data_IF_020569089959
#
_entry.id   IF_020569089959
#
_cell.length_a   1.000
_cell.length_b   1.000
_cell.length_c   1.000
_cell.angle_alpha   90.00
_cell.angle_beta   90.00
_cell.angle_gamma   90.00
#
_symmetry.space_group_name_H-M   'P 1'
#
loop_
_entity.id
_entity.type
_entity.pdbx_description
1 polymer ?
#
# COMPACT_ATOMS: atom_id res chain seq x y z
N UNK A 1 21.44 18.54 14.99
CA UNK A 1 20.36 18.99 15.32
C UNK A 1 20.93 20.85 14.25
N UNK A 2 19.61 21.25 13.57
CA UNK A 2 20.30 22.04 12.75
C UNK A 2 18.60 22.89 12.28
N UNK A 3 18.69 24.29 13.22
CA UNK A 3 17.50 25.20 12.94
C UNK A 3 18.29 26.18 11.62
N UNK A 4 19.43 26.00 11.27
CA UNK A 4 19.55 26.45 9.67
C UNK A 4 19.10 25.85 8.57
N UNK A 5 19.21 24.46 8.56
CA UNK A 5 18.68 23.82 7.74
C UNK A 5 17.30 24.13 7.56
N UNK A 6 16.18 23.91 8.60
CA UNK A 6 15.04 24.56 8.46
C UNK A 6 15.15 25.86 7.80
N UNK A 7 15.47 26.82 8.79
CA UNK A 7 15.36 28.25 8.02
C UNK A 7 15.65 28.42 6.19
N UNK A 8 16.44 27.60 5.28
CA UNK A 8 17.06 27.34 4.44
C UNK A 8 15.59 26.96 3.59
N UNK A 9 14.93 26.06 4.07
CA UNK A 9 14.57 25.12 3.36
C UNK A 9 13.24 25.53 3.60
N UNK A 10 12.72 26.60 4.21
CA UNK A 10 11.39 27.54 4.40
C UNK A 10 11.20 28.43 3.07
N UNK A 11 11.85 28.30 2.36
CA UNK A 11 11.30 28.58 0.75
C UNK A 11 10.78 27.75 0.00
N UNK A 12 10.59 26.55 0.58
CA UNK A 12 9.51 25.70 -0.15
C UNK A 12 8.32 25.87 0.61
N UNK A 13 7.93 26.12 1.30
CA UNK A 13 6.64 26.03 2.57
C UNK A 13 6.65 24.97 3.49
N UNK A 14 5.39 24.80 3.83
CA UNK A 14 5.37 23.42 4.60
C UNK A 14 5.73 22.15 4.66
N UNK A 15 7.03 21.65 3.66
CA UNK A 15 7.41 20.55 3.19
C UNK A 15 7.93 19.97 4.20
N UNK A 16 8.28 19.00 4.87
CA UNK A 16 9.14 17.89 5.97
C UNK A 16 9.79 17.01 5.18
N UNK A 17 9.40 16.33 3.47
CA UNK A 17 10.67 15.71 2.88
C UNK A 17 11.31 16.51 1.58
N UNK A 18 12.34 16.37 1.38
CA UNK A 18 12.86 17.00 0.20
C UNK A 18 13.89 16.22 -0.44
N UNK A 19 13.27 15.91 -1.87
CA UNK A 19 14.27 15.50 -3.05
C UNK A 19 14.92 16.55 -3.65
N UNK A 20 16.12 16.22 -3.87
CA UNK A 20 17.49 16.65 -5.03
C UNK A 20 17.57 15.96 -5.79
N UNK A 21 17.57 16.11 -7.56
CA UNK A 21 17.41 15.40 -8.08
C UNK A 21 18.67 15.80 -8.75
N UNK A 22 20.38 14.81 -8.77
CA UNK A 22 21.12 14.90 -9.63
C UNK A 22 21.47 14.02 -10.85
N UNK A 23 21.78 14.63 -11.94
CA UNK A 23 21.24 14.27 -13.06
C UNK A 23 22.82 12.83 -13.15
N UNK A 24 23.98 13.25 -12.28
CA UNK A 24 24.77 12.27 -11.83
C UNK A 24 24.23 10.89 -11.40
N UNK A 25 23.36 11.01 -10.89
CA UNK A 25 22.18 9.75 -10.37
C UNK A 25 21.39 8.36 -10.66
N UNK A 26 21.26 9.42 -12.62
CA UNK A 26 20.48 8.32 -12.88
C UNK A 26 18.82 8.25 -12.36
N UNK A 27 18.49 9.08 -12.14
CA UNK A 27 17.30 9.07 -11.49
C UNK A 27 17.20 8.88 -9.85
N UNK A 28 17.73 8.30 -9.35
CA UNK A 28 18.35 7.88 -8.30
C UNK A 28 18.10 9.40 -7.27
N UNK A 29 17.53 9.24 -5.94
CA UNK A 29 17.25 10.25 -5.21
C UNK A 29 18.30 10.52 -4.09
N UNK A 30 18.55 11.83 -4.16
CA UNK A 30 18.92 12.50 -2.83
C UNK A 30 17.91 12.87 -1.97
N UNK A 31 17.61 12.27 -0.92
CA UNK A 31 16.33 12.82 0.08
C UNK A 31 16.46 13.42 1.56
N UNK A 32 16.64 14.09 2.18
CA UNK A 32 16.36 15.00 3.29
C UNK A 32 14.84 14.92 3.92
N UNK A 33 14.66 15.18 5.11
CA UNK A 33 13.85 15.03 5.71
C UNK A 33 13.69 14.89 7.26
N UNK A 34 12.53 15.52 8.48
CA UNK A 34 13.01 15.66 9.84
C UNK A 34 12.73 14.53 10.08
N UNK A 35 13.35 14.00 11.62
CA UNK A 35 13.24 12.80 11.63
C UNK A 35 12.08 13.64 13.20
N UNK A 36 12.15 14.54 13.89
CA UNK A 36 11.28 14.85 14.91
C UNK A 36 11.10 16.59 14.63
N UNK A 37 10.67 17.21 15.33
CA UNK A 37 10.26 18.52 15.67
C UNK A 37 11.29 19.22 16.15
N UNK A 38 12.02 18.37 16.83
CA UNK A 38 13.24 19.30 17.93
C UNK A 38 14.68 19.40 17.21
N UNK A 39 14.30 19.61 15.31
CA UNK A 39 15.33 19.87 14.09
C UNK A 39 16.41 18.74 14.26
N UNK A 40 15.79 17.57 14.51
CA UNK A 40 17.24 16.26 13.65
C UNK A 40 16.57 16.02 12.50
N UNK A 41 17.18 15.58 11.56
CA UNK A 41 17.21 15.39 10.26
C UNK A 41 17.82 14.17 9.26
N UNK A 42 17.45 13.79 8.88
CA UNK A 42 17.77 12.72 7.93
C UNK A 42 18.49 12.79 6.87
N UNK A 43 19.51 12.35 5.93
CA UNK A 43 19.86 12.65 4.56
C UNK A 43 20.36 11.41 4.03
N UNK A 44 19.89 10.83 2.97
CA UNK A 44 19.79 9.66 2.53
C UNK A 44 20.00 9.70 0.55
N UNK A 45 21.47 9.42 0.14
CA UNK A 45 22.21 9.19 -1.31
C UNK A 45 23.06 8.08 -1.26
N UNK A 46 23.02 7.61 -2.49
CA UNK A 46 23.81 6.50 -3.09
C UNK A 46 25.37 8.01 -3.06
N UNK A 47 26.29 6.63 -2.52
CA UNK A 47 27.55 7.06 -2.27
C UNK A 47 28.31 6.29 -3.70
N UNK A 48 29.74 6.81 -3.87
CA UNK A 48 30.79 5.72 -4.64
C UNK A 48 30.79 4.57 -4.00
N UNK A 49 31.12 2.81 -4.67
CA UNK A 49 31.50 1.75 -4.34
C UNK A 49 32.81 1.99 -3.12
N UNK A 50 32.99 1.40 -2.08
CA UNK A 50 33.57 1.57 -1.18
C UNK A 50 34.06 2.46 -0.40
N UNK A 51 32.95 3.83 -0.50
CA UNK A 51 32.74 4.63 0.38
C UNK A 51 32.58 4.22 2.21
N UNK A 52 33.80 4.92 2.98
CA UNK A 52 33.82 5.08 4.41
C UNK A 52 33.93 6.15 5.36
N UNK A 53 33.72 6.05 6.57
CA UNK A 53 33.35 7.09 7.11
C UNK A 53 34.71 8.33 7.24
N UNK A 54 36.05 7.97 6.76
CA UNK A 54 37.07 8.56 6.55
C UNK A 54 37.07 8.97 4.94
N UNK A 55 37.03 8.64 3.53
CA UNK A 55 37.39 8.50 2.83
C UNK A 55 36.22 9.86 1.45
N UNK A 56 35.05 10.20 2.27
CA UNK A 56 34.12 10.88 1.84
C UNK A 56 33.93 11.88 2.75
N UNK A 57 33.79 13.51 1.75
CA UNK A 57 33.27 14.31 2.89
C UNK A 57 31.77 14.77 2.56
N UNK A 58 31.32 14.05 3.83
CA UNK A 58 29.44 14.04 3.29
C UNK A 58 29.10 15.23 3.80
N UNK A 59 29.92 16.50 4.01
CA UNK A 59 29.61 17.33 4.63
C UNK A 59 29.22 18.14 3.56
N UNK A 60 30.20 18.38 2.72
CA UNK A 60 30.18 18.67 0.97
C UNK A 60 29.20 18.25 0.61
N UNK A 61 28.91 16.87 0.35
CA UNK A 61 27.99 16.18 -0.20
C UNK A 61 26.64 16.87 0.05
N UNK A 62 26.55 17.15 1.14
CA UNK A 62 25.11 17.47 1.84
C UNK A 62 24.75 19.11 1.29
N UNK A 63 25.58 19.76 1.49
CA UNK A 63 25.60 21.16 1.15
C UNK A 63 25.45 21.39 -0.24
N UNK A 64 26.07 20.32 -1.26
CA UNK A 64 25.75 20.28 -2.65
C UNK A 64 24.52 19.69 -2.83
N UNK A 65 23.59 18.85 -2.03
CA UNK A 65 22.30 18.58 -2.53
C UNK A 65 21.55 19.55 -1.99
N UNK A 66 21.87 20.05 -1.01
CA UNK A 66 20.79 21.64 -0.04
C UNK A 66 21.26 22.85 -0.62
N UNK A 67 22.51 23.07 -1.85
CA UNK A 67 22.57 24.17 -2.47
C UNK A 67 22.86 25.30 -1.81
N UNK A 68 23.66 25.57 -0.72
CA UNK A 68 23.62 26.12 0.49
C UNK A 68 24.78 25.89 1.57
N UNK A 69 26.18 26.41 2.15
CA UNK A 69 26.06 26.16 3.09
C UNK A 69 25.33 25.92 4.43
N UNK A 70 25.59 25.06 5.18
CA UNK A 70 24.73 24.18 6.56
C UNK A 70 25.81 24.44 8.02
N UNK A 71 25.23 24.21 9.35
CA UNK A 71 26.18 24.25 10.01
C UNK A 71 25.57 23.15 10.28
N UNK A 72 25.97 21.90 10.46
CA UNK A 72 24.98 20.29 11.26
C UNK A 72 26.54 19.60 11.91
N UNK A 73 26.07 18.76 12.86
CA UNK A 73 26.96 17.52 13.37
C UNK A 73 26.07 16.59 13.01
N UNK A 74 27.31 15.41 12.23
CA UNK A 74 26.44 14.23 11.77
C UNK A 74 26.20 13.48 13.32
N UNK A 75 25.40 12.94 14.13
CA UNK A 75 25.14 12.17 14.66
C UNK A 75 25.20 10.44 14.67
N UNK A 76 25.29 9.92 13.21
CA UNK A 76 25.06 8.48 12.91
C UNK A 76 25.18 8.83 11.26
N UNK A 77 26.19 8.18 10.31
CA UNK A 77 26.63 7.76 9.31
C UNK A 77 26.47 5.86 8.98
N UNK A 78 26.09 5.91 8.01
CA UNK A 78 25.37 4.26 7.84
C UNK A 78 25.80 3.78 6.47
N UNK A 79 25.77 2.84 6.30
CA UNK A 79 25.75 2.07 5.03
C UNK A 79 24.79 1.45 4.80
N UNK A 80 24.04 1.48 3.60
CA UNK A 80 22.88 0.50 3.07
C UNK A 80 23.10 -0.03 1.48
N UNK A 81 23.02 -1.28 1.39
CA UNK A 81 22.42 -1.54 -0.36
C UNK A 81 21.48 -1.34 -0.36
N UNK A 82 21.23 -0.44 -1.21
CA UNK A 82 20.36 -0.15 -2.03
C UNK A 82 19.65 -1.31 -2.91
N UNK A 83 18.76 -1.95 -2.93
CA UNK A 83 18.38 -3.26 -3.73
C UNK A 83 17.07 -3.15 -3.57
N UNK A 84 16.44 -3.51 -4.85
CA UNK A 84 15.14 -4.05 -5.77
C UNK A 84 15.03 -5.78 -5.96
N UNK A 85 14.63 -6.18 -5.02
CA UNK A 85 14.38 -7.51 -4.41
C UNK A 85 12.62 -8.03 -4.40
N UNK A 86 12.65 -9.17 -5.30
CA UNK A 86 11.27 -9.65 -4.55
C UNK A 86 11.04 -11.60 -5.07
N UNK A 87 10.68 -12.01 -3.63
CA UNK A 87 10.73 -13.51 -3.74
C UNK A 87 9.94 -13.45 -4.68
N UNK A 88 10.61 -15.30 -5.67
CA UNK A 88 9.55 -15.83 -6.43
C UNK A 88 8.42 -16.38 -5.55
N UNK A 89 7.76 -16.59 -4.22
CA UNK A 89 7.10 -17.03 -3.81
C UNK A 89 7.06 -16.48 -2.59
N UNK A 90 6.08 -16.02 -1.20
CA UNK A 90 5.91 -15.94 -0.73
C UNK A 90 5.86 -16.71 0.91
N UNK A 91 5.53 -18.20 0.12
CA UNK A 91 5.43 -19.37 0.96
C UNK A 91 5.10 -20.59 0.64
N UNK A 92 6.09 -21.28 0.88
CA UNK A 92 5.65 -23.12 0.38
C UNK A 92 5.73 -23.57 1.67
N UNK A 93 4.71 -24.63 1.71
CA UNK A 93 4.05 -25.31 2.58
C UNK A 93 4.32 -24.62 3.90
N UNK A 94 5.24 -25.13 5.07
CA UNK A 94 4.54 -24.05 6.31
C UNK A 94 5.57 -23.02 6.58
N UNK A 95 6.44 -22.42 5.67
CA UNK A 95 7.29 -21.70 5.58
C UNK A 95 6.59 -20.20 4.96
N UNK A 96 6.60 -19.38 5.78
CA UNK A 96 6.30 -17.79 4.95
C UNK A 96 7.26 -16.88 5.18
N UNK A 97 7.39 -15.78 4.61
CA UNK A 97 7.94 -14.71 4.65
C UNK A 97 7.21 -13.28 4.00
N UNK A 98 7.69 -12.43 4.84
CA UNK A 98 6.89 -11.17 4.60
C UNK A 98 8.01 -10.06 4.95
N UNK A 99 7.76 -8.51 4.71
CA UNK A 99 8.30 -7.48 4.90
C UNK A 99 9.57 -7.97 3.86
N UNK A 100 10.75 -6.98 4.08
CA UNK A 100 12.45 -7.36 4.08
C UNK A 100 12.53 -8.56 3.74
N UNK A 101 12.33 -9.34 3.98
CA UNK A 101 12.78 -11.29 3.98
C UNK A 101 11.53 -11.28 2.27
N UNK A 102 10.49 -10.99 2.07
CA UNK A 102 10.05 -10.99 1.04
C UNK A 102 9.81 -10.26 -0.18
N UNK A 103 10.29 -8.90 -0.16
CA UNK A 103 10.73 -8.30 -0.74
C UNK A 103 11.61 -6.88 -0.09
N UNK A 104 12.55 -6.17 -0.74
CA UNK A 104 13.62 -5.39 -0.62
C UNK A 104 13.41 -3.75 -1.46
N UNK A 105 13.16 -3.11 -0.87
CA UNK A 105 13.42 -1.35 -2.13
C UNK A 105 14.05 -0.38 -1.71
N UNK A 106 14.47 0.28 -2.35
CA UNK A 106 14.64 1.54 -2.06
C UNK A 106 13.88 2.71 -1.25
N UNK A 107 13.82 3.51 -0.42
CA UNK A 107 13.08 4.12 0.35
C UNK A 107 11.86 5.53 0.04
N UNK A 108 12.11 4.92 -1.68
CA UNK A 108 11.17 6.15 -2.64
C UNK A 108 9.70 5.91 -2.28
N UNK A 109 9.18 6.91 -1.49
CA UNK A 109 7.32 7.02 -1.20
C UNK A 109 7.27 6.36 0.14
N UNK A 110 8.03 6.05 0.73
CA UNK A 110 7.72 5.20 2.17
C UNK A 110 7.11 3.94 1.94
N UNK A 111 6.84 3.23 1.41
CA UNK A 111 6.43 1.72 1.17
C UNK A 111 6.62 0.84 1.80
N UNK A 112 7.99 0.37 2.58
CA UNK A 112 8.25 -0.56 2.70
C UNK A 112 7.63 -1.17 4.40
N UNK A 113 7.69 0.26 5.68
CA UNK A 113 7.13 -0.54 6.62
C UNK A 113 5.92 -0.78 6.39
N UNK A 114 5.36 0.10 5.56
CA UNK A 114 3.69 -0.35 5.33
C UNK A 114 3.46 -1.15 4.78
N UNK A 115 4.29 -1.96 3.97
CA UNK A 115 3.91 -2.90 2.95
C UNK A 115 3.85 -4.17 3.60
N UNK A 116 5.37 -4.02 4.61
CA UNK A 116 5.56 -5.32 5.47
C UNK A 116 4.19 -5.57 7.00
N UNK A 117 3.44 -4.60 7.24
CA UNK A 117 2.50 -4.52 8.40
C UNK A 117 1.66 -4.87 7.36
N UNK A 118 1.04 -4.44 6.18
CA UNK A 118 0.15 -5.53 5.38
C UNK A 118 0.14 -6.63 4.76
N UNK A 119 1.72 -7.21 4.99
CA UNK A 119 1.99 -8.70 4.27
C UNK A 119 1.56 -9.53 5.95
N UNK A 120 1.74 -9.20 6.76
CA UNK A 120 1.51 -9.45 8.33
C UNK A 120 0.16 -9.45 8.61
N UNK A 121 -0.47 -8.53 8.20
CA UNK A 121 -2.20 -8.36 8.48
C UNK A 121 -2.52 -9.23 7.45
N UNK A 122 -2.24 -9.83 6.30
CA UNK A 122 -3.22 -10.24 5.46
C UNK A 122 -2.61 -12.11 5.72
N UNK A 123 -1.65 -12.41 5.90
CA UNK A 123 -0.55 -13.77 6.27
C UNK A 123 -1.37 -14.03 8.01
N UNK A 124 -1.74 -13.64 8.74
CA UNK A 124 -2.01 -13.43 10.42
C UNK A 124 -3.69 -13.68 10.52
N UNK A 125 -4.40 -13.46 9.63
CA UNK A 125 -5.81 -13.92 9.73
C UNK A 125 -6.07 -15.36 8.68
N UNK A 126 -5.51 -15.32 8.32
CA UNK A 126 -5.19 -16.71 7.23
C UNK A 126 -4.75 -17.81 8.46
N UNK A 127 -3.63 -17.77 8.64
CA UNK A 127 -2.89 -18.47 10.12
C UNK A 127 -3.95 -19.24 10.91
N UNK A 128 -4.71 -17.83 11.50
CA UNK A 128 -5.49 -18.08 12.60
C UNK A 128 -6.57 -19.00 11.96
N UNK A 129 -6.91 -18.39 11.28
CA UNK A 129 -7.71 -19.74 10.20
C UNK A 129 -7.67 -20.96 10.51
N UNK A 130 -6.82 -21.43 9.64
CA UNK A 130 -6.38 -23.01 9.43
C UNK A 130 -5.85 -23.39 10.91
N UNK A 131 -5.53 -22.42 11.52
CA UNK A 131 -5.17 -23.26 13.00
C UNK A 131 -6.22 -23.15 13.90
N UNK A 132 -7.49 -22.64 13.29
CA UNK A 132 -9.19 -22.84 14.39
C UNK A 132 -9.64 -23.93 13.50
N UNK A 133 -9.26 -24.22 12.31
CA UNK A 133 -10.06 -25.23 11.88
C UNK A 133 -11.54 -24.76 11.10
N UNK A 134 -11.22 -23.32 10.49
CA UNK A 134 -11.89 -23.14 9.22
C UNK A 134 -11.76 -22.59 8.04
N UNK A 135 -10.27 -22.60 8.45
CA UNK A 135 -9.61 -22.70 7.19
C UNK A 135 -9.19 -23.23 5.99
N UNK A 136 -9.79 -23.30 4.47
CA UNK A 136 -9.63 -23.91 3.79
C UNK A 136 -8.33 -24.38 3.21
N UNK A 137 -7.95 -25.52 2.48
CA UNK A 137 -6.66 -25.80 1.51
C UNK A 137 -6.29 -24.90 0.76
N UNK A 138 -7.11 -23.91 0.08
CA UNK A 138 -6.16 -22.94 -0.66
C UNK A 138 -6.10 -21.24 0.10
N UNK A 139 -6.40 -21.34 1.28
CA UNK A 139 -6.71 -20.11 1.80
C UNK A 139 -4.87 -19.58 2.67
N UNK A 140 -3.92 -20.26 2.96
CA UNK A 140 -3.15 -20.13 2.74
C UNK A 140 -2.15 -19.48 1.58
N UNK A 141 -2.60 -20.47 0.87
CA UNK A 141 -1.60 -19.98 -0.80
C UNK A 141 -2.24 -18.59 -1.44
N UNK A 142 -3.28 -18.33 -0.89
CA UNK A 142 -4.15 -17.04 -1.63
C UNK A 142 -2.89 -16.27 -1.24
N UNK A 143 -2.08 -16.12 -0.37
CA UNK A 143 -0.96 -14.75 0.44
C UNK A 143 -0.02 -14.68 -0.16
N UNK A 144 0.62 -15.20 -1.35
CA UNK A 144 1.43 -15.40 -2.30
C UNK A 144 0.90 -14.64 -3.35
N UNK A 145 -0.34 -15.18 -3.84
CA UNK A 145 -1.57 -14.69 -4.81
C UNK A 145 -1.46 -13.57 -4.74
N UNK A 146 -1.93 -12.69 -3.19
CA UNK A 146 -2.67 -11.33 -2.90
C UNK A 146 -1.03 -10.64 -2.93
N UNK A 147 -0.65 -10.93 -2.02
CA UNK A 147 0.30 -9.67 -1.74
C UNK A 147 1.76 -9.66 -2.66
N UNK A 148 2.42 -10.77 -3.30
CA UNK A 148 3.13 -10.57 -4.46
C UNK A 148 3.21 -9.60 -5.57
N UNK A 149 1.77 -9.80 -6.09
CA UNK A 149 1.75 -9.14 -7.16
C UNK A 149 1.62 -7.19 -7.02
N UNK A 150 1.00 -6.67 -5.36
CA UNK A 150 0.87 -6.06 -5.05
C UNK A 150 2.24 -5.26 -4.79
N UNK A 151 3.10 -6.05 -4.16
CA UNK A 151 4.36 -5.44 -3.93
C UNK A 151 5.10 -5.08 -5.75
N UNK A 152 5.12 -6.39 -6.86
CA UNK A 152 5.58 -6.27 -8.03
C UNK A 152 4.92 -5.11 -8.78
N UNK A 153 3.41 -4.78 -8.35
CA UNK A 153 3.11 -3.18 -9.12
C UNK A 153 3.33 -2.10 -7.93
N UNK A 154 3.52 -2.23 -6.87
CA UNK A 154 4.00 -0.85 -6.07
C UNK A 154 5.88 -1.07 -6.80
N UNK A 155 6.34 -2.02 -7.11
CA UNK A 155 7.66 -1.44 -7.69
C UNK A 155 8.06 -1.08 -9.16
N UNK A 156 7.04 -1.71 -10.04
CA UNK A 156 6.98 -1.14 -11.01
C UNK A 156 6.77 -0.10 -11.63
N UNK A 157 5.24 0.34 -11.30
CA UNK A 157 4.51 1.28 -11.18
C UNK A 157 4.65 2.64 -10.58
N UNK A 158 5.22 2.47 -9.47
CA UNK A 158 5.73 3.61 -8.47
C UNK A 158 7.21 3.69 -8.08
N UNK A 159 7.57 3.11 -7.61
CA UNK A 159 9.31 2.90 -7.48
C UNK A 159 10.25 3.34 -8.18
N UNK A 160 10.24 2.07 -9.51
CA UNK A 160 11.04 1.79 -10.85
C UNK A 160 10.41 3.40 -11.62
N UNK A 161 9.02 3.61 -12.00
CA UNK A 161 8.47 4.44 -12.75
C UNK A 161 9.26 5.75 -12.19
N UNK A 162 9.56 6.41 -10.98
CA UNK A 162 9.51 7.14 -10.35
C UNK A 162 10.79 7.87 -10.74
N UNK A 163 11.73 6.73 -10.71
CA UNK A 163 13.89 6.67 -11.27
C UNK A 163 13.62 6.83 -12.38
N UNK A 164 13.00 6.30 -13.16
CA UNK A 164 13.11 6.46 -14.97
C UNK A 164 12.36 7.82 -15.06
N UNK A 165 11.50 8.26 -14.90
CA UNK A 165 10.95 9.69 -15.21
C UNK A 165 12.07 10.75 -14.44
N UNK A 166 12.48 10.86 -13.54
CA UNK A 166 13.63 11.44 -12.99
C UNK A 166 14.81 11.45 -13.96
N UNK A 167 15.23 10.39 -14.14
CA UNK A 167 16.03 10.16 -15.24
C UNK A 167 15.63 11.04 -16.55
N UNK A 168 15.03 10.65 -17.37
CA UNK A 168 14.48 10.92 -18.52
C UNK A 168 14.09 12.69 -18.41
N UNK A 169 14.00 13.24 -17.29
CA UNK A 169 13.49 14.74 -17.13
C UNK A 169 14.95 15.26 -17.22
N UNK A 170 15.66 14.74 -16.29
CA UNK A 170 17.57 15.52 -16.50
C UNK A 170 18.04 15.36 -17.94
N UNK A 171 17.78 13.87 -18.53
CA UNK A 171 18.39 14.06 -19.52
C UNK A 171 18.32 14.59 -20.67
N UNK A 172 16.93 15.25 -20.22
CA UNK A 172 16.16 16.18 -21.23
C UNK A 172 16.46 17.66 -21.42
N UNK A 173 16.20 17.60 -20.00
CA UNK A 173 16.66 19.27 -19.55
C UNK A 173 17.11 19.96 -19.04
N UNK A 174 18.32 20.89 -18.90
CA UNK A 174 19.67 21.03 -18.22
C UNK A 174 19.01 22.65 -18.12
N UNK A 175 19.64 23.27 -16.81
CA UNK A 175 19.20 24.56 -16.52
C UNK A 175 20.53 25.62 -17.27
N UNK A 176 21.64 24.75 -17.17
CA UNK A 176 23.01 25.51 -17.39
C UNK A 176 23.26 25.35 -18.92
N UNK A 177 22.23 24.89 -19.85
CA UNK A 177 22.10 24.91 -21.06
C UNK A 177 20.86 25.60 -21.63
N UNK A 178 19.70 25.49 -20.93
CA UNK A 178 18.66 26.21 -21.37
C UNK A 178 17.93 26.45 -20.05
N UNK A 179 17.91 27.33 -19.31
CA UNK A 179 17.32 28.11 -18.19
C UNK A 179 15.56 27.86 -18.65
N UNK A 180 15.25 28.76 -19.23
CA UNK A 180 13.53 28.41 -19.68
C UNK A 180 13.12 27.65 -20.11
N UNK A 181 13.63 26.84 -20.75
CA UNK A 181 13.03 25.48 -21.32
C UNK A 181 13.49 24.73 -20.01
N UNK A 182 14.10 24.50 -18.95
CA UNK A 182 14.11 23.49 -17.88
C UNK A 182 13.17 24.16 -17.07
N UNK A 183 12.85 25.83 -16.64
CA UNK A 183 11.53 26.11 -15.95
C UNK A 183 9.75 25.86 -16.25
N UNK A 184 10.00 25.72 -17.72
CA UNK A 184 8.73 25.63 -18.03
C UNK A 184 8.69 24.37 -17.71
N UNK A 185 9.60 22.88 -18.01
CA UNK A 185 9.08 21.72 -17.56
C UNK A 185 8.69 21.56 -16.31
N UNK A 186 9.51 22.48 -15.17
CA UNK A 186 9.78 21.96 -14.05
C UNK A 186 8.59 22.92 -13.51
N UNK A 187 7.84 23.24 -14.15
CA UNK A 187 6.81 24.64 -13.84
C UNK A 187 5.10 22.88 -14.16
N UNK A 188 5.64 22.74 -15.27
CA UNK A 188 4.49 21.94 -15.71
C UNK A 188 4.26 20.60 -14.85
N UNK A 189 5.79 20.54 -14.32
CA UNK A 189 5.78 18.59 -13.34
C UNK A 189 5.51 19.08 -12.02
N UNK A 190 5.68 20.25 -11.68
CA UNK A 190 5.00 20.64 -10.12
C UNK A 190 3.69 21.04 -10.36
N UNK A 191 2.67 21.41 -11.68
CA UNK A 191 1.74 21.79 -11.87
C UNK A 191 0.86 20.68 -11.80
N UNK A 192 1.20 19.67 -12.11
CA UNK A 192 0.95 17.76 -12.80
C UNK A 192 -0.02 17.46 -11.90
N UNK A 193 -1.17 16.46 -12.07
CA UNK A 193 -1.45 16.22 -11.01
C UNK A 193 -0.75 14.97 -9.94
N UNK A 194 -1.31 15.15 -8.67
CA UNK A 194 -0.37 14.04 -7.54
C UNK A 194 -0.84 12.49 -7.92
N UNK A 195 -0.52 12.31 -9.30
CA UNK A 195 -1.46 10.81 -10.12
C UNK A 195 -0.84 10.00 -9.10
N UNK A 196 0.59 9.82 -8.95
CA UNK A 196 1.20 8.69 -7.98
C UNK A 196 0.49 8.44 -6.42
N UNK A 197 0.00 9.75 -6.03
CA UNK A 197 -0.21 9.60 -4.31
C UNK A 197 -1.71 8.94 -4.77
N UNK A 198 -2.96 9.31 -6.17
CA UNK A 198 -4.13 9.23 -6.15
C UNK A 198 -4.24 8.02 -6.36
N UNK A 199 -3.40 7.46 -7.48
CA UNK A 199 -3.60 6.27 -7.69
C UNK A 199 -3.14 5.10 -7.09
N UNK A 200 -2.11 4.87 -5.85
CA UNK A 200 -1.68 3.96 -5.10
C UNK A 200 -3.26 3.43 -4.43
N UNK A 201 -3.09 2.44 -5.01
CA UNK A 201 -4.33 1.41 -4.13
C UNK A 201 -3.98 0.23 -4.35
N UNK A 202 -3.37 -0.28 -3.20
CA UNK A 202 -3.06 -1.99 -3.00
C UNK A 202 -4.59 -2.54 -2.98
N UNK A 203 -4.84 -4.07 -3.61
CA UNK A 203 -6.17 -4.39 -4.07
C UNK A 203 -5.77 -5.98 -4.70
N UNK A 204 -6.41 -7.03 -3.84
CA UNK A 204 -6.45 -8.35 -4.36
C UNK A 204 -7.81 -8.77 -5.09
N UNK A 205 -8.20 -7.98 -6.49
CA UNK A 205 -9.11 -8.39 -6.97
C UNK A 205 -8.70 -9.71 -8.15
N UNK A 206 -7.57 -9.81 -8.19
CA UNK A 206 -7.37 -11.61 -8.74
C UNK A 206 -6.68 -12.44 -7.72
N UNK A 207 -7.49 -12.57 -6.58
CA UNK A 207 -7.15 -13.34 -5.72
C UNK A 207 -7.93 -14.42 -5.64
N UNK A 208 -7.65 -15.94 -5.62
CA UNK A 208 -9.20 -16.65 -5.73
C UNK A 208 -10.04 -16.96 -4.63
N UNK A 209 -9.53 -16.25 -3.69
CA UNK A 209 -10.43 -16.28 -2.11
C UNK A 209 -11.47 -15.35 -2.54
N UNK A 210 -11.87 -14.03 -3.28
CA UNK A 210 -12.72 -13.54 -3.85
C UNK A 210 -13.39 -13.45 -4.87
N UNK A 211 -15.02 -12.89 -4.75
CA UNK A 211 -15.62 -13.53 -5.64
C UNK A 211 -15.73 -12.11 -6.67
N UNK A 212 -14.28 -11.82 -7.28
CA UNK A 212 -13.98 -10.91 -7.93
C UNK A 212 -14.55 -11.06 -9.34
N UNK A 213 -13.96 -10.26 -10.25
CA UNK A 213 -14.15 -10.65 -12.37
C UNK A 213 -13.38 -11.44 -12.61
N UNK A 214 -13.97 -12.22 -13.10
CA UNK A 214 -12.51 -13.01 -14.09
C UNK A 214 -11.85 -12.26 -14.73
N UNK A 215 -10.41 -13.07 -14.75
CA UNK A 215 -9.39 -12.50 -15.34
C UNK A 215 -8.68 -11.13 -14.43
N UNK A 216 -9.68 -10.90 -13.53
CA UNK A 216 -9.25 -9.82 -12.39
C UNK A 216 -7.43 -9.70 -11.91
N UNK A 217 -6.92 -8.73 -11.93
CA UNK A 217 -5.08 -9.21 -11.41
C UNK A 217 -5.19 -8.45 -10.58
N UNK A 218 -4.53 -8.68 -9.22
CA UNK A 218 -3.62 -8.01 -8.04
C UNK A 218 -2.48 -7.33 -8.37
N UNK A 219 -2.90 -6.00 -7.50
CA UNK A 219 -2.05 -4.93 -8.04
C UNK A 219 -1.89 -3.79 -6.95
N UNK A 220 -1.00 -2.53 -7.29
CA UNK A 220 -1.21 -1.42 -6.12
C UNK A 220 -1.77 -0.03 -7.35
N UNK A 221 -2.26 -0.04 -8.04
CA UNK A 221 -2.69 0.47 -9.22
C UNK A 221 -4.13 0.79 -8.68
N UNK A 222 -4.84 2.04 -8.98
CA UNK A 222 -6.29 1.95 -9.08
C UNK A 222 -6.84 3.87 -8.41
N UNK A 223 -8.17 3.76 -8.76
CA UNK A 223 -8.48 5.63 -7.92
C UNK A 223 -9.40 4.60 -6.38
N UNK A 224 -9.17 5.75 -5.42
CA UNK A 224 -9.86 5.21 -4.46
C UNK A 224 -11.71 6.20 -4.82
N UNK A 225 -12.02 5.31 -4.11
CA UNK A 225 -13.53 5.52 -4.36
C UNK A 225 -14.59 4.63 -3.16
N UNK A 226 -15.75 4.89 -2.99
CA UNK A 226 -16.50 4.32 -1.95
C UNK A 226 -17.20 3.24 -3.16
N UNK A 227 -17.07 2.93 -4.10
CA UNK A 227 -17.50 1.96 -4.69
C UNK A 227 -17.24 0.47 -4.28
N UNK A 228 -18.24 -0.35 -3.66
CA UNK A 228 -17.43 -2.00 -3.18
C UNK A 228 -16.95 -2.50 -4.52
N UNK A 229 -15.97 -2.89 -4.31
CA UNK A 229 -14.97 -4.12 -5.20
C UNK A 229 -14.51 -5.07 -4.53
N UNK A 230 -15.23 -6.35 -4.89
CA UNK A 230 -14.23 -7.56 -4.25
C UNK A 230 -13.19 -7.72 -4.26
N UNK A 231 -11.82 -8.33 -3.93
CA UNK A 231 -10.39 -7.87 -3.61
C UNK A 231 -9.90 -6.07 -3.25
N UNK A 232 -10.57 -5.51 -2.52
CA UNK A 232 -10.23 -4.03 -2.34
C UNK A 232 -10.93 -3.76 -0.87
N UNK A 233 -9.92 -3.06 -0.33
CA UNK A 233 -9.87 -2.47 1.02
C UNK A 233 -11.59 -1.90 0.90
N UNK A 234 -12.27 -1.98 1.65
CA UNK A 234 -13.47 -1.33 2.18
C UNK A 234 -13.48 0.25 2.45
N UNK A 235 -14.02 0.87 1.83
CA UNK A 235 -13.60 2.68 2.06
C UNK A 235 -14.36 2.76 3.47
N UNK A 236 -13.70 3.83 4.04
CA UNK A 236 -14.19 3.95 5.56
C UNK A 236 -15.46 5.30 5.07
N UNK A 237 -16.27 4.37 5.78
CA UNK A 237 -17.87 5.99 5.44
C UNK A 237 -18.34 5.53 7.01
N UNK A 238 -18.53 6.30 7.85
CA UNK A 238 -19.56 6.73 9.16
C UNK A 238 -20.77 5.94 8.86
N UNK A 239 -21.14 5.13 9.57
CA UNK A 239 -22.36 5.03 10.00
C UNK A 239 -23.14 6.23 10.39
N UNK A 240 -24.45 6.36 9.64
CA UNK A 240 -25.22 7.63 9.67
C UNK A 240 -25.27 8.02 11.13
N UNK A 241 -24.28 8.84 11.89
CA UNK A 241 -24.89 9.00 13.32
C UNK A 241 -24.08 8.08 14.22
N UNK A 242 -23.28 7.23 13.76
CA UNK A 242 -22.64 6.48 14.83
C UNK A 242 -21.02 5.51 14.67
N UNK A 243 -20.26 5.97 15.81
CA UNK A 243 -18.88 6.09 15.43
C UNK A 243 -18.19 5.54 14.22
N UNK A 244 -16.99 5.23 14.05
CA UNK A 244 -16.45 4.78 11.87
C UNK A 244 -16.87 3.03 12.21
N UNK A 245 -16.98 3.34 10.90
CA UNK A 245 -17.71 2.11 10.73
C UNK A 245 -16.50 0.62 11.29
N UNK A 246 -15.09 1.04 11.21
CA UNK A 246 -14.08 0.02 11.44
C UNK A 246 -14.34 -0.17 12.75
N UNK A 247 -14.74 0.25 13.95
CA UNK A 247 -15.20 0.11 15.64
C UNK A 247 -16.11 -0.87 15.50
N UNK A 248 -17.39 -1.33 14.50
CA UNK A 248 -18.25 -2.08 14.01
C UNK A 248 -17.76 -3.37 13.41
N UNK A 249 -16.59 -3.42 12.98
CA UNK A 249 -16.36 -4.59 12.00
C UNK A 249 -15.72 -5.89 13.40
N UNK A 250 -16.37 -7.14 12.81
CA UNK A 250 -15.41 -8.38 13.78
C UNK A 250 -14.01 -9.15 13.43
N UNK A 251 -13.77 -9.31 14.59
CA UNK A 251 -12.31 -9.99 14.53
C UNK A 251 -12.43 -11.29 13.19
N UNK A 252 -13.57 -11.32 12.84
CA UNK A 252 -13.57 -13.07 11.75
C UNK A 252 -14.44 -11.79 10.62
N UNK A 253 -15.12 -12.78 9.67
CA UNK A 253 -16.08 -12.17 8.54
C UNK A 253 -17.14 -11.36 8.75
N UNK A 254 -17.28 -9.58 8.40
CA UNK A 254 -18.28 -8.98 8.94
C UNK A 254 -19.48 -9.04 7.69
N UNK A 255 -20.64 -9.35 7.78
CA UNK A 255 -21.73 -9.25 7.12
C UNK A 255 -22.42 -8.23 6.95
N UNK A 256 -22.10 -6.85 6.00
CA UNK A 256 -22.96 -5.82 5.93
C UNK A 256 -24.11 -5.82 4.93
N UNK A 257 -25.52 -5.95 5.54
CA UNK A 257 -26.54 -6.03 5.12
C UNK A 257 -27.09 -4.14 4.76
N UNK A 258 -26.99 -3.67 3.49
CA UNK A 258 -27.51 -2.77 3.45
C UNK A 258 -29.06 -1.92 2.80
N UNK A 259 -29.68 -3.36 2.47
CA UNK A 259 -30.88 -3.49 2.83
C UNK A 259 -32.11 -3.69 3.73
N UNK A 260 -31.67 -4.52 4.70
CA UNK A 260 -32.34 -4.88 5.34
C UNK A 260 -33.10 -6.42 5.96
N UNK A 261 -32.24 -6.99 4.61
CA UNK A 261 -32.90 -8.20 3.97
C UNK A 261 -32.27 -9.54 5.06
N UNK A 262 -33.44 -9.96 5.87
CA UNK A 262 -33.18 -10.63 6.92
C UNK A 262 -33.16 -12.62 6.43
N UNK A 263 -33.39 -12.59 5.40
CA UNK A 263 -33.43 -14.09 4.82
C UNK A 263 -32.28 -14.17 4.29
N UNK A 264 -31.60 -13.15 3.73
CA UNK A 264 -29.91 -13.08 2.97
C UNK A 264 -29.43 -13.67 4.19
N UNK A 265 -29.10 -12.29 5.40
CA UNK A 265 -28.63 -12.32 6.97
C UNK A 265 -28.67 -13.39 6.85
N UNK A 266 -29.36 -14.54 7.56
CA UNK A 266 -30.21 -15.28 7.94
C UNK A 266 -29.41 -16.82 7.25
N UNK A 267 -29.40 -16.59 5.81
CA UNK A 267 -28.24 -17.61 4.80
C UNK A 267 -26.91 -17.49 5.33
N UNK A 268 -26.30 -16.28 5.44
CA UNK A 268 -25.05 -16.53 6.28
C UNK A 268 -24.45 -16.67 7.30
N UNK A 269 -25.77 -16.52 8.26
CA UNK A 269 -25.38 -16.77 9.68
C UNK A 269 -25.68 -18.73 9.51
N UNK A 270 -25.93 -19.07 8.70
CA UNK A 270 -26.64 -20.34 8.76
C UNK A 270 -25.49 -21.60 8.24
N UNK A 271 -25.13 -20.61 6.90
CA UNK A 271 -23.70 -20.72 6.55
C UNK A 271 -22.53 -20.92 6.99
N UNK A 272 -22.12 -19.68 7.41
CA UNK A 272 -20.89 -20.01 8.54
C UNK A 272 -21.10 -20.49 9.48
N UNK A 273 -22.35 -21.04 10.18
CA UNK A 273 -22.33 -21.87 11.57
C UNK A 273 -22.08 -22.97 11.37
N UNK A 274 -22.38 -23.58 10.14
CA UNK A 274 -22.35 -24.88 9.14
C UNK A 274 -20.83 -25.13 9.13
N UNK A 275 -19.69 -24.28 8.92
CA UNK A 275 -18.36 -23.98 8.59
C UNK A 275 -17.42 -23.83 10.13
N UNK A 276 -18.01 -23.80 11.04
CA UNK A 276 -17.33 -22.88 12.16
C UNK A 276 -16.91 -21.39 11.87
N UNK A 277 -16.83 -20.77 10.84
CA UNK A 277 -16.72 -19.33 10.76
C UNK A 277 -17.04 -18.34 11.36
N UNK A 278 -16.25 -17.65 12.03
CA UNK A 278 -16.81 -16.68 13.02
C UNK A 278 -17.24 -15.33 12.01
N UNK A 279 -18.15 -15.26 12.01
CA UNK A 279 -19.43 -13.81 11.17
C UNK A 279 -20.15 -13.22 12.46
N UNK A 280 -19.88 -11.88 12.26
CA UNK A 280 -20.48 -10.83 12.55
C UNK A 280 -21.49 -10.61 11.44
N UNK A 281 -23.19 -9.34 11.60
CA UNK A 281 -23.90 -9.29 10.52
C UNK A 281 -23.68 -7.37 11.68
N UNK A 282 -24.03 -6.80 10.25
CA UNK A 282 -24.40 -5.51 10.66
C UNK A 282 -25.42 -4.72 9.64
N UNK A 283 -26.73 -4.65 10.34
CA UNK A 283 -27.92 -4.06 9.35
C UNK A 283 -28.07 -2.75 9.47
N UNK A 284 -27.17 -2.02 7.93
CA UNK A 284 -27.42 -0.56 7.96
C UNK A 284 -28.76 -0.13 6.75
N UNK A 285 -29.54 -1.41 6.81
CA UNK A 285 -30.46 -0.63 6.04
C UNK A 285 -31.45 0.59 6.21
N UNK A 286 -31.11 1.00 7.50
CA UNK A 286 -31.31 3.30 7.57
C UNK A 286 -30.38 3.42 6.71
N UNK A 287 -29.40 3.81 6.54
CA UNK A 287 -28.55 4.41 6.25
C UNK A 287 -28.30 4.53 4.43
N UNK A 288 -27.88 5.30 3.49
CA UNK A 288 -27.70 5.74 2.42
C UNK A 288 -26.60 5.02 1.84
N UNK A 289 -26.18 4.25 2.51
CA UNK A 289 -25.21 3.17 2.11
C UNK A 289 -24.88 2.45 0.76
N UNK A 290 -26.58 2.10 0.58
CA UNK A 290 -26.59 1.30 -1.18
C UNK A 290 -26.39 2.18 -2.18
N UNK A 291 -26.29 3.68 -2.47
CA UNK A 291 -26.16 3.90 -3.47
C UNK A 291 -24.55 4.54 -3.68
N UNK A 292 -23.86 4.79 -1.90
CA UNK A 292 -22.92 5.35 -1.97
C UNK A 292 -21.60 3.89 -2.89
N UNK A 293 -21.82 2.90 -1.95
CA UNK A 293 -21.18 1.38 -2.10
C UNK A 293 -21.46 0.89 -3.44
N UNK A 294 -22.87 1.30 -3.95
CA UNK A 294 -23.40 -0.08 -4.95
C UNK A 294 -23.46 -1.23 -5.04
N UNK A 295 -24.07 -1.25 -3.87
CA UNK A 295 -24.03 -2.91 -3.31
C UNK A 295 -25.60 -2.94 -2.43
N UNK A 296 -26.04 -4.13 -2.57
CA UNK A 296 -26.87 -4.44 -1.31
C UNK A 296 -26.37 -4.93 -0.45
N UNK A 297 -25.67 -5.86 -0.18
CA UNK A 297 -24.59 -6.76 1.12
C UNK A 297 -23.41 -6.63 0.42
N UNK A 298 -22.39 -6.64 1.22
CA UNK A 298 -20.99 -6.79 1.47
C UNK A 298 -20.18 -7.57 2.12
N UNK A 299 -19.67 -8.27 2.25
CA UNK A 299 -19.16 -9.45 2.83
C UNK A 299 -17.32 -8.97 2.88
N UNK A 300 -16.81 -8.45 4.30
CA UNK A 300 -15.48 -8.10 4.49
C UNK A 300 -14.68 -8.52 5.10
N UNK A 301 -13.96 -9.36 4.98
CA UNK A 301 -12.68 -9.89 5.46
C UNK A 301 -12.10 -9.76 7.02
N UNK A 302 -11.30 -10.71 7.73
CA UNK A 302 -10.79 -9.80 8.53
C UNK A 302 -9.92 -8.99 8.68
N UNK A 303 -9.26 -8.79 7.39
CA UNK A 303 -7.93 -7.90 6.69
C UNK A 303 -8.92 -6.77 6.43
N UNK A 304 -10.20 -6.46 6.16
CA UNK A 304 -11.11 -5.28 5.86
C UNK A 304 -11.11 -5.05 4.18
N UNK A 305 -10.57 -5.90 4.04
CA UNK A 305 -10.83 -6.42 2.44
C UNK A 305 -12.11 -6.92 1.78
N UNK A 306 -13.02 -6.50 1.12
CA UNK A 306 -14.18 -7.12 0.49
C UNK A 306 -14.51 -8.47 -0.34
N UNK A 307 -14.44 -9.79 0.24
CA UNK A 307 -14.46 -10.98 0.03
C UNK A 307 -15.81 -11.15 -1.15
N UNK A 308 -16.73 -10.13 -1.01
CA UNK A 308 -17.99 -10.10 -1.71
C UNK A 308 -18.42 -9.09 -2.21
N UNK A 309 -19.37 -8.85 -2.93
CA UNK A 309 -20.31 -7.23 -2.68
C UNK A 309 -21.11 -7.93 -3.49
N UNK A 310 -22.85 -7.96 -4.04
CA UNK A 310 -23.55 -8.00 -5.10
C UNK A 310 -25.21 -7.69 -3.92
N UNK A 311 -25.98 -8.32 -5.01
CA UNK A 311 -27.45 -8.14 -4.57
C UNK A 311 -27.53 -9.52 -3.67
N UNK A 312 -28.76 -8.82 -2.93
CA UNK A 312 -29.14 -10.20 -2.32
C UNK A 312 -30.28 -11.43 -3.00
N UNK A 313 -30.62 -11.46 -4.03
CA UNK A 313 -31.29 -12.29 -4.50
C UNK A 313 -30.22 -13.15 -5.47
N UNK A 314 -29.35 -12.33 -5.79
CA UNK A 314 -28.23 -13.44 -6.24
C UNK A 314 -27.21 -14.25 -5.41
N UNK A 315 -27.27 -14.03 -4.25
CA UNK A 315 -26.40 -14.33 -2.98
C UNK A 315 -26.50 -16.21 -2.71
N UNK A 316 -25.28 -16.46 -3.27
CA UNK A 316 -25.22 -17.99 -2.78
C UNK A 316 -24.33 -17.76 -1.43
N UNK A 317 -24.73 -18.04 -0.04
CA UNK A 317 -23.68 -17.38 0.95
C UNK A 317 -23.11 -18.66 0.97
N UNK A 318 -23.03 -19.89 0.70
CA UNK A 318 -22.56 -21.06 0.89
C UNK A 318 -21.22 -21.12 -0.08
N UNK A 319 -21.56 -20.41 -1.22
CA UNK A 319 -20.49 -20.96 -1.97
C UNK A 319 -19.65 -19.65 -1.38
N UNK A 320 -19.97 -18.47 -1.70
CA UNK A 320 -19.76 -17.36 -1.24
C UNK A 320 -18.44 -17.04 -0.06
N UNK A 321 -19.17 -17.99 1.36
CA UNK A 321 -18.20 -18.51 2.03
C UNK A 321 -17.14 -19.51 1.78
N UNK A 322 -17.27 -20.40 1.29
CA UNK A 322 -16.64 -21.27 0.66
C UNK A 322 -14.88 -20.54 -0.05
N UNK A 323 -15.35 -19.52 -0.70
CA UNK A 323 -14.59 -19.10 -1.53
C UNK A 323 -13.67 -18.03 -0.54
N UNK A 324 -14.23 -17.80 0.43
CA UNK A 324 -13.65 -16.71 1.15
C UNK A 324 -12.59 -17.40 1.85
N UNK A 325 -13.19 -18.27 2.51
CA UNK A 325 -12.13 -18.89 3.58
C UNK A 325 -11.44 -19.56 2.52
N UNK A 326 -11.03 -19.80 1.32
CA UNK A 326 -10.14 -21.17 0.10
C UNK A 326 -10.69 -22.79 0.36
N UNK A 327 -11.64 -22.87 0.51
CA UNK A 327 -12.56 -24.07 0.75
C UNK A 327 -13.17 -24.59 -1.06
N UNK A 328 -12.25 -24.67 -1.69
CA UNK A 328 -12.88 -25.10 -3.25
C UNK A 328 -12.22 -26.03 -3.87
N UNK A 329 -12.43 -26.68 -4.85
CA UNK A 329 -11.70 -27.41 -5.50
C UNK A 329 -10.80 -27.18 -6.56
N UNK A 330 -10.07 -27.77 -7.06
CA UNK A 330 -8.64 -27.52 -7.56
C UNK A 330 -8.98 -26.38 -8.84
N UNK A 331 -10.12 -27.19 -9.34
CA UNK A 331 -10.66 -26.42 -10.80
C UNK A 331 -11.31 -24.97 -10.98
N UNK A 332 -11.56 -24.44 -9.79
CA UNK A 332 -12.28 -22.99 -9.67
C UNK A 332 -11.31 -21.85 -9.09
#
# INVERSE_FOLDING_TARGET
NSSQLDEKLSVYGDKTIFNAINPDLKGYWQFLGRVDLDGNWFFHAPVPDGTTRDNFDFHAFLEKAVGAQIDVDFEYVGFWDLRLSLADTYGKGRIFIAGDAAHSHPPYGGYGINTGFEDVRNLSWKLAACLKGWGGTHLLASYSTERHPVFASTRDDFILKSIIEDRAFTDSFNPEKDLASFEDAWAQRAAGDDSMVTQYLPHYAGSPIVCGQPEARSGATGIHGFVAQAGHHLSPMPPSGEGELWDHLGSGFTLLNLTGDAIMTEAFISAAAARGVPLETLDLAKTALVDTYKAEAILVRPDHFVAWTGSCADADAAHILDRAIGNFGDDQ
#
